data_IF_168687618373
#
_entry.id   IF_168687618373
#
_cell.length_a   1.000
_cell.length_b   1.000
_cell.length_c   1.000
_cell.angle_alpha   90.00
_cell.angle_beta   90.00
_cell.angle_gamma   90.00
#
_symmetry.space_group_name_H-M   'P 1'
#
loop_
_entity.id
_entity.type
_entity.pdbx_description
1 polymer ?
#
# COMPACT_ATOMS: atom_id res chain seq x y z
N UNK A 1 -32.35 6.20 26.70
CA UNK A 1 -32.53 4.91 25.34
C UNK A 1 -31.93 3.79 25.56
N UNK A 2 -32.47 2.67 26.04
CA UNK A 2 -31.74 1.72 26.68
C UNK A 2 -31.30 0.49 25.14
N UNK A 3 -29.97 0.27 25.50
CA UNK A 3 -29.60 -0.60 24.25
C UNK A 3 -30.04 -1.66 23.90
N UNK A 4 -30.51 -1.90 22.91
CA UNK A 4 -31.13 -3.36 22.46
C UNK A 4 -30.19 -4.40 22.39
N UNK A 5 -30.72 -5.50 23.26
CA UNK A 5 -30.58 -6.70 23.33
C UNK A 5 -30.13 -7.19 21.88
N UNK A 6 -29.03 -7.66 21.64
CA UNK A 6 -28.86 -8.17 20.61
C UNK A 6 -28.88 -9.92 20.21
N UNK A 7 -30.35 -10.05 20.29
CA UNK A 7 -30.19 -11.42 19.63
C UNK A 7 -29.93 -11.57 18.45
N UNK A 8 -28.57 -12.90 18.74
CA UNK A 8 -28.30 -13.66 17.74
C UNK A 8 -29.35 -14.02 16.90
N UNK A 9 -29.73 -13.89 15.29
CA UNK A 9 -30.10 -14.62 14.45
C UNK A 9 -30.03 -15.82 14.19
N UNK A 10 -30.80 -17.29 14.22
CA UNK A 10 -30.14 -18.57 14.22
C UNK A 10 -30.07 -18.45 12.76
N UNK A 11 -28.83 -19.68 12.67
CA UNK A 11 -28.39 -19.90 11.45
C UNK A 11 -29.44 -20.34 10.15
N UNK A 12 -29.74 -19.92 9.14
CA UNK A 12 -30.25 -20.49 8.00
C UNK A 12 -29.76 -21.85 7.34
N UNK A 13 -30.81 -22.64 7.00
CA UNK A 13 -30.93 -24.24 6.54
C UNK A 13 -29.33 -23.82 5.53
N UNK A 14 -29.50 -23.03 4.78
CA UNK A 14 -28.46 -23.04 3.55
C UNK A 14 -27.04 -22.72 4.41
N UNK A 15 -27.19 -21.84 5.07
CA UNK A 15 -25.98 -21.58 6.01
C UNK A 15 -25.20 -22.93 6.90
N UNK A 16 -26.67 -23.44 7.55
CA UNK A 16 -26.02 -25.13 7.86
C UNK A 16 -25.63 -26.03 7.16
N UNK A 17 -26.14 -25.93 6.20
CA UNK A 17 -25.33 -26.61 5.27
C UNK A 17 -23.99 -26.18 3.67
N UNK A 18 -24.23 -25.26 4.02
CA UNK A 18 -22.52 -24.62 3.63
C UNK A 18 -21.35 -24.93 4.98
N UNK A 19 -21.69 -25.13 6.27
CA UNK A 19 -20.90 -25.03 7.07
C UNK A 19 -20.65 -26.85 7.16
N UNK A 20 -21.75 -27.42 6.77
CA UNK A 20 -21.47 -29.38 6.84
C UNK A 20 -20.68 -29.36 5.80
N UNK A 21 -21.18 -28.72 4.23
CA UNK A 21 -19.97 -29.04 3.51
C UNK A 21 -18.73 -28.57 3.42
N UNK A 22 -18.56 -27.70 3.80
CA UNK A 22 -17.22 -27.06 4.22
C UNK A 22 -16.50 -28.05 5.69
N UNK A 23 -17.08 -28.77 5.87
CA UNK A 23 -16.27 -29.91 7.10
C UNK A 23 -16.06 -30.94 6.43
N UNK A 24 -16.44 -31.38 5.32
CA UNK A 24 -16.06 -32.65 4.43
C UNK A 24 -14.81 -32.76 4.08
N UNK A 25 -14.20 -33.95 4.63
CA UNK A 25 -12.45 -33.88 4.32
C UNK A 25 -11.88 -32.94 5.44
N UNK A 26 -12.10 -32.00 6.28
CA UNK A 26 -11.06 -31.07 7.01
C UNK A 26 -10.86 -32.58 8.37
N UNK A 27 -9.59 -32.79 8.50
CA UNK A 27 -8.73 -33.41 9.49
C UNK A 27 -9.29 -32.02 11.02
N UNK A 28 -10.03 -32.64 11.72
CA UNK A 28 -9.86 -31.47 12.58
C UNK A 28 -8.38 -31.37 13.45
N UNK A 29 -7.45 -30.02 13.45
CA UNK A 29 -6.22 -30.01 13.61
C UNK A 29 -5.23 -30.87 15.21
N UNK A 30 -6.56 -31.49 15.96
CA UNK A 30 -6.59 -31.97 17.03
C UNK A 30 -6.66 -33.58 17.36
N UNK A 31 -6.95 -34.18 15.55
CA UNK A 31 -6.99 -35.61 15.56
C UNK A 31 -5.81 -35.93 15.23
N UNK A 32 -5.24 -37.32 16.91
CA UNK A 32 -3.73 -37.72 16.55
C UNK A 32 -3.00 -37.01 17.12
N UNK A 33 -3.37 -36.27 18.46
CA UNK A 33 -2.26 -35.80 18.95
C UNK A 33 -2.47 -36.31 20.51
N UNK A 34 -1.57 -37.26 21.05
CA UNK A 34 -1.00 -37.61 22.32
C UNK A 34 -1.23 -37.03 23.20
N UNK A 35 -2.22 -36.69 23.92
CA UNK A 35 -2.23 -35.04 25.00
C UNK A 35 -3.34 -34.34 25.55
N UNK A 36 -4.53 -34.90 24.79
CA UNK A 36 -5.99 -34.54 24.73
C UNK A 36 -6.51 -36.10 25.68
N UNK A 37 -6.39 -36.48 26.76
CA UNK A 37 -6.90 -37.56 27.24
C UNK A 37 -8.10 -37.14 27.72
N UNK A 38 -9.05 -38.44 27.17
CA UNK A 38 -10.57 -37.79 27.63
C UNK A 38 -10.57 -37.70 29.02
N UNK A 39 -11.47 -36.62 29.75
CA UNK A 39 -11.15 -36.07 30.78
C UNK A 39 -12.13 -38.24 31.28
N UNK A 40 -11.43 -38.58 32.63
CA UNK A 40 -11.98 -39.84 33.14
C UNK A 40 -13.60 -39.40 33.53
N UNK A 41 -14.24 -40.47 33.70
CA UNK A 41 -15.90 -39.85 34.66
C UNK A 41 -15.55 -39.41 35.55
N UNK A 42 -14.55 -39.46 36.68
CA UNK A 42 -14.33 -39.06 37.80
C UNK A 42 -13.71 -37.44 37.33
N UNK A 43 -12.91 -37.31 36.95
CA UNK A 43 -12.53 -35.98 36.72
C UNK A 43 -13.43 -35.19 35.77
N UNK A 44 -14.15 -35.51 34.78
CA UNK A 44 -15.95 -34.76 34.72
C UNK A 44 -16.53 -34.36 35.94
N UNK A 45 -17.04 -35.38 37.19
CA UNK A 45 -17.72 -35.26 38.21
C UNK A 45 -17.03 -34.35 39.34
N UNK A 46 -15.36 -34.28 39.83
CA UNK A 46 -14.44 -33.47 40.29
C UNK A 46 -15.05 -32.07 39.32
N UNK A 47 -15.04 -31.73 38.57
CA UNK A 47 -14.74 -30.69 37.54
C UNK A 47 -16.27 -30.30 38.31
N UNK A 48 -17.35 -30.90 37.21
CA UNK A 48 -19.13 -30.62 37.71
C UNK A 48 -19.13 -30.19 39.27
N UNK A 49 -18.65 -30.82 40.03
CA UNK A 49 -18.79 -30.16 41.65
C UNK A 49 -18.13 -29.32 42.00
N UNK A 50 -16.49 -29.11 41.52
CA UNK A 50 -15.97 -27.80 41.91
C UNK A 50 -16.91 -26.67 41.11
N UNK A 51 -17.84 -27.02 40.30
CA UNK A 51 -18.28 -25.60 39.62
C UNK A 51 -19.70 -25.48 40.37
N UNK A 52 -20.69 -26.31 40.85
CA UNK A 52 -21.65 -26.88 41.91
C UNK A 52 -21.14 -25.38 42.80
N UNK A 53 -19.99 -25.84 43.77
CA UNK A 53 -19.70 -25.69 45.11
C UNK A 53 -18.78 -24.19 44.80
N UNK A 54 -18.83 -23.46 43.63
CA UNK A 54 -17.86 -21.90 43.28
C UNK A 54 -19.73 -21.02 43.10
N UNK A 55 -20.56 -21.70 42.79
CA UNK A 55 -21.54 -20.74 42.83
C UNK A 55 -21.36 -19.89 40.93
N UNK A 56 -22.61 -19.21 40.72
CA UNK A 56 -22.21 -18.72 39.53
C UNK A 56 -21.69 -17.41 40.08
N UNK A 57 -20.67 -17.33 38.71
CA UNK A 57 -19.71 -15.81 38.56
C UNK A 57 -20.45 -14.64 38.85
N UNK A 58 -20.54 -13.66 39.53
CA UNK A 58 -21.08 -12.44 39.20
C UNK A 58 -20.66 -12.43 37.73
N UNK A 59 -21.26 -11.32 37.12
CA UNK A 59 -21.44 -10.94 35.61
C UNK A 59 -20.29 -9.77 36.08
N UNK A 60 -18.99 -9.68 34.88
CA UNK A 60 -17.92 -9.07 35.42
C UNK A 60 -17.87 -7.30 35.23
N UNK A 61 -19.01 -6.86 34.95
CA UNK A 61 -19.54 -5.42 35.41
C UNK A 61 -20.05 -5.40 36.69
N UNK A 62 -19.82 -6.38 37.65
CA UNK A 62 -20.62 -5.74 39.06
C UNK A 62 -19.40 -4.55 40.15
N UNK A 63 -18.57 -4.75 39.33
CA UNK A 63 -17.24 -3.27 39.96
C UNK A 63 -17.75 -2.39 39.49
N UNK A 64 -17.95 -1.26 40.63
CA UNK A 64 -17.63 -0.13 40.41
C UNK A 64 -17.16 0.60 39.15
N UNK A 65 -17.49 1.53 37.80
CA UNK A 65 -16.21 2.00 37.13
C UNK A 65 -15.94 2.86 37.81
N UNK A 66 -14.15 3.63 36.87
CA UNK A 66 -13.90 4.62 37.45
C UNK A 66 -13.75 5.80 36.16
N UNK A 67 -13.99 6.49 36.54
CA UNK A 67 -14.08 7.88 35.90
C UNK A 67 -12.12 8.24 35.04
N UNK A 68 -11.92 8.58 33.98
CA UNK A 68 -10.64 8.52 33.26
C UNK A 68 -11.52 10.03 32.24
N UNK A 69 -10.22 10.86 31.76
CA UNK A 69 -9.92 11.39 30.77
C UNK A 69 -9.14 10.91 29.69
N UNK A 70 -9.62 11.47 28.50
CA UNK A 70 -9.46 10.59 27.42
C UNK A 70 -7.73 11.18 26.80
N UNK A 71 -6.74 11.39 26.83
CA UNK A 71 -5.42 11.83 26.67
C UNK A 71 -5.09 12.51 24.95
N UNK A 72 -6.02 12.14 24.16
CA UNK A 72 -6.45 12.50 22.59
C UNK A 72 -7.24 13.68 22.71
N UNK A 73 -8.99 13.36 23.36
CA UNK A 73 -9.86 14.42 23.01
C UNK A 73 -10.28 15.44 24.40
N UNK A 74 -9.83 15.12 25.37
CA UNK A 74 -10.17 15.27 26.44
C UNK A 74 -11.39 14.88 27.38
N UNK A 75 -12.19 13.99 26.06
CA UNK A 75 -13.44 13.77 26.72
C UNK A 75 -13.34 12.74 28.07
N UNK A 76 -14.12 12.96 29.11
CA UNK A 76 -14.86 11.72 30.54
C UNK A 76 -15.36 10.56 29.56
N UNK A 77 -14.70 9.37 30.22
CA UNK A 77 -15.38 8.60 30.11
C UNK A 77 -15.18 7.73 31.58
N UNK A 78 -15.77 6.26 31.10
CA UNK A 78 -15.57 5.32 32.53
C UNK A 78 -15.32 3.86 32.06
N UNK A 79 -14.12 3.68 33.09
CA UNK A 79 -13.51 2.03 32.64
C UNK A 79 -13.81 1.00 33.76
N UNK A 80 -13.37 -0.38 33.28
CA UNK A 80 -13.63 -0.73 34.56
C UNK A 80 -11.77 -1.12 35.59
N UNK A 81 -12.38 -1.51 36.56
CA UNK A 81 -11.06 -0.70 37.57
C UNK A 81 -10.07 -1.74 37.40
N UNK A 82 -9.50 -2.56 36.70
CA UNK A 82 -8.34 -3.33 35.86
C UNK A 82 -7.68 -2.20 35.10
N UNK A 83 -8.98 -1.90 33.94
CA UNK A 83 -8.32 -1.38 33.44
C UNK A 83 -7.60 0.18 32.76
N UNK A 84 -7.57 0.94 34.13
CA UNK A 84 -7.45 2.19 34.46
C UNK A 84 -6.14 2.59 34.06
N UNK A 85 -4.96 1.28 34.29
CA UNK A 85 -3.76 1.52 33.41
C UNK A 85 -3.73 1.33 32.14
N UNK A 86 -4.33 0.57 31.25
CA UNK A 86 -4.43 0.05 30.13
C UNK A 86 -5.06 1.01 28.90
N UNK A 87 -6.12 1.78 29.32
CA UNK A 87 -6.79 1.93 29.01
C UNK A 87 -6.65 3.81 28.60
N UNK A 88 -6.07 4.51 27.68
CA UNK A 88 -5.88 5.73 27.94
C UNK A 88 -6.37 6.65 26.89
N UNK A 89 -7.48 5.77 25.88
CA UNK A 89 -8.33 6.81 25.03
C UNK A 89 -9.80 5.87 25.17
N UNK A 90 -11.07 6.63 25.42
CA UNK A 90 -12.38 6.87 24.96
C UNK A 90 -12.95 5.80 23.75
N UNK A 91 -12.18 5.70 22.33
CA UNK A 91 -12.53 5.06 21.67
C UNK A 91 -11.57 4.53 20.86
N UNK A 92 -11.59 3.78 20.18
CA UNK A 92 -10.37 2.77 18.41
C UNK A 92 -9.97 4.11 17.93
N UNK A 93 -10.84 5.25 17.34
CA UNK A 93 -10.69 6.43 16.86
C UNK A 93 -9.54 7.78 17.73
N UNK A 94 -9.83 7.78 18.71
CA UNK A 94 -8.66 8.58 20.00
C UNK A 94 -7.21 7.96 19.75
N UNK A 95 -7.65 6.39 19.95
CA UNK A 95 -6.29 5.63 20.22
C UNK A 95 -5.24 5.17 18.61
N UNK A 96 -6.34 5.58 17.59
CA UNK A 96 -5.12 5.45 16.74
C UNK A 96 -4.53 6.90 16.37
N UNK A 97 -5.62 7.95 16.67
CA UNK A 97 -4.89 9.43 16.58
C UNK A 97 -3.99 9.58 17.77
N UNK A 98 -3.74 9.78 18.75
CA UNK A 98 -3.51 9.94 19.94
C UNK A 98 -2.52 9.25 20.06
N UNK A 99 -1.59 7.64 19.59
CA UNK A 99 -0.98 7.25 19.60
C UNK A 99 -0.04 7.35 18.74
N UNK A 100 1.44 7.44 18.94
CA UNK A 100 2.14 7.72 18.07
C UNK A 100 3.16 6.56 17.53
N UNK A 101 3.14 6.50 15.89
CA UNK A 101 3.68 5.22 15.08
C UNK A 101 4.82 4.37 16.26
N UNK A 102 5.15 3.36 16.27
CA UNK A 102 6.14 2.93 16.68
C UNK A 102 7.32 2.78 16.39
N UNK A 103 7.63 3.27 14.86
CA UNK A 103 8.48 3.70 14.44
C UNK A 103 9.05 5.66 13.85
N UNK A 104 8.20 6.19 14.95
CA UNK A 104 8.03 7.82 14.87
C UNK A 104 9.67 8.00 15.54
N UNK A 105 10.55 8.80 14.94
CA UNK A 105 12.14 9.14 14.83
C UNK A 105 12.90 8.06 14.68
N UNK A 106 12.43 7.13 13.73
CA UNK A 106 13.35 6.06 13.66
C UNK A 106 14.05 5.81 12.27
N UNK A 107 15.14 6.23 12.13
CA UNK A 107 15.71 6.28 10.92
C UNK A 107 16.63 5.62 10.99
N UNK A 108 16.20 4.81 9.38
CA UNK A 108 17.20 3.98 8.55
C UNK A 108 18.50 3.65 9.11
N UNK A 109 19.95 3.67 9.35
CA UNK A 109 21.04 3.18 8.94
C UNK A 109 21.98 3.85 7.65
N UNK A 110 22.48 4.60 7.74
CA UNK A 110 23.39 4.67 6.00
C UNK A 110 23.85 3.30 5.49
N UNK A 111 24.28 2.52 6.21
CA UNK A 111 24.39 1.47 5.81
C UNK A 111 23.35 0.74 5.06
N UNK A 112 22.18 0.44 5.82
CA UNK A 112 20.87 -0.30 5.98
C UNK A 112 20.32 0.61 4.44
N UNK A 113 20.22 1.84 4.31
CA UNK A 113 19.76 2.65 3.13
C UNK A 113 20.79 2.16 2.09
N UNK A 114 22.26 2.15 2.19
CA UNK A 114 23.19 1.78 1.02
C UNK A 114 22.79 0.25 0.55
N UNK A 115 22.56 -0.50 1.40
CA UNK A 115 22.17 -2.20 1.29
C UNK A 115 20.69 -2.17 0.13
N UNK A 116 19.59 -1.41 0.61
CA UNK A 116 18.88 -1.20 -0.35
C UNK A 116 18.62 -0.92 -1.62
N UNK A 117 19.90 0.04 -1.60
CA UNK A 117 19.82 0.62 -3.05
C UNK A 117 20.75 -0.52 -3.71
N UNK A 118 21.67 -0.78 -3.24
CA UNK A 118 22.26 -1.99 -3.84
C UNK A 118 21.48 -2.67 -4.53
N UNK A 119 20.76 -3.38 -3.53
CA UNK A 119 19.97 -4.89 -3.90
C UNK A 119 18.88 -4.35 -5.42
N UNK A 120 18.58 -2.41 -5.59
CA UNK A 120 17.91 -2.76 -6.84
C UNK A 120 18.22 -2.00 -8.01
N UNK A 121 20.06 -2.09 -7.83
CA UNK A 121 20.92 -1.27 -8.88
C UNK A 121 21.12 -2.80 -9.91
N UNK A 122 21.65 -2.13 -11.30
CA UNK A 122 22.21 -2.70 -12.16
C UNK A 122 21.27 -4.07 -12.81
N UNK A 123 21.95 -5.45 -12.77
CA UNK A 123 20.93 -6.57 -13.15
C UNK A 123 19.84 -6.84 -12.26
N UNK A 124 20.07 -6.65 -10.93
CA UNK A 124 18.75 -6.79 -9.93
C UNK A 124 17.57 -5.82 -10.11
N UNK A 125 17.62 -4.56 -11.24
CA UNK A 125 16.60 -3.97 -11.56
C UNK A 125 15.35 -4.68 -12.94
N UNK A 126 14.47 -4.98 -12.88
CA UNK A 126 13.85 -4.98 -14.00
C UNK A 126 13.87 -4.37 -15.07
N UNK A 127 13.93 -3.49 -14.88
CA UNK A 127 14.01 -2.31 -16.24
C UNK A 127 15.33 -2.27 -16.39
N UNK A 128 16.26 -2.99 -16.18
CA UNK A 128 17.83 -2.84 -16.61
C UNK A 128 18.53 -3.54 -18.16
N UNK A 129 18.28 -3.03 -18.75
CA UNK A 129 18.85 -3.32 -20.42
C UNK A 129 20.80 -2.91 -20.24
N UNK A 130 21.32 -4.01 -19.52
CA UNK A 130 22.75 -4.46 -20.06
C UNK A 130 23.37 -2.73 -19.95
N UNK A 131 23.33 -1.92 -18.91
CA UNK A 131 23.54 -0.50 -18.78
C UNK A 131 23.59 0.91 -19.77
N UNK A 132 22.90 -0.17 -20.84
CA UNK A 132 22.50 1.17 -22.43
C UNK A 132 21.37 2.03 -21.37
N UNK A 133 20.98 2.10 -20.03
CA UNK A 133 20.06 3.11 -19.24
C UNK A 133 20.88 3.93 -19.14
N UNK A 134 22.00 3.86 -18.26
CA UNK A 134 22.73 5.13 -18.11
C UNK A 134 23.27 5.65 -19.20
N UNK A 135 24.15 5.35 -20.44
CA UNK A 135 24.42 5.60 -21.27
C UNK A 135 23.11 6.82 -22.14
N UNK A 136 22.01 6.12 -22.26
CA UNK A 136 21.01 7.24 -22.44
C UNK A 136 20.76 7.87 -21.89
N UNK A 137 20.60 7.90 -20.79
CA UNK A 137 20.42 8.94 -19.44
C UNK A 137 21.39 10.17 -19.59
N UNK A 138 22.20 9.70 -19.92
CA UNK A 138 23.60 10.56 -19.96
C UNK A 138 23.42 11.25 -21.46
N UNK A 139 23.60 11.14 -22.21
CA UNK A 139 23.23 11.38 -23.51
C UNK A 139 21.77 12.03 -23.68
N UNK A 140 20.48 12.16 -23.64
CA UNK A 140 19.84 12.46 -23.01
C UNK A 140 19.89 13.77 -21.75
N UNK A 141 20.52 14.19 -21.28
CA UNK A 141 21.11 14.97 -20.69
C UNK A 141 22.55 15.81 -20.89
N UNK A 142 23.16 15.55 -21.99
CA UNK A 142 24.06 16.37 -22.59
C UNK A 142 23.53 17.58 -23.28
N UNK A 143 24.90 18.36 -23.29
CA UNK A 143 24.63 19.78 -24.04
C UNK A 143 24.47 19.93 -25.77
N UNK A 144 24.97 18.38 -26.02
CA UNK A 144 24.76 18.11 -27.58
C UNK A 144 23.03 17.63 -27.58
N UNK A 145 22.46 17.21 -26.33
CA UNK A 145 20.82 17.06 -26.72
C UNK A 145 20.20 18.43 -26.61
N UNK A 146 20.71 19.27 -25.74
CA UNK A 146 19.93 20.53 -25.13
C UNK A 146 20.27 21.24 -26.18
N UNK A 147 21.21 21.14 -27.43
CA UNK A 147 21.41 22.70 -28.65
C UNK A 147 20.66 21.50 -29.94
N UNK A 148 20.81 20.21 -29.72
CA UNK A 148 19.56 19.27 -30.52
C UNK A 148 17.77 20.03 -30.25
N UNK A 149 17.59 19.90 -29.22
CA UNK A 149 15.92 20.20 -28.51
C UNK A 149 16.08 21.51 -29.31
N UNK A 150 16.93 22.40 -29.01
CA UNK A 150 16.45 23.97 -28.91
C UNK A 150 16.48 23.81 -30.63
N UNK A 151 17.34 23.48 -31.46
CA UNK A 151 17.33 23.78 -33.02
C UNK A 151 15.98 22.89 -33.62
N UNK A 152 15.39 21.40 -32.83
CA UNK A 152 14.01 21.18 -33.43
C UNK A 152 13.21 22.23 -32.85
N UNK A 153 12.86 23.05 -31.29
CA UNK A 153 11.99 24.02 -31.19
C UNK A 153 11.92 24.98 -32.15
N UNK A 154 13.51 25.60 -32.74
CA UNK A 154 13.27 26.89 -33.14
C UNK A 154 13.10 26.57 -34.76
N UNK A 155 13.59 26.05 -35.61
CA UNK A 155 12.69 25.47 -36.72
C UNK A 155 11.38 25.62 -36.77
N UNK A 156 10.75 24.90 -35.49
CA UNK A 156 9.15 25.07 -36.21
C UNK A 156 8.42 25.86 -34.74
N UNK A 157 9.15 26.87 -34.62
CA UNK A 157 8.76 28.36 -34.31
C UNK A 157 8.06 27.69 -32.94
N UNK A 158 8.74 26.94 -32.01
CA UNK A 158 8.22 26.49 -30.84
C UNK A 158 6.58 25.85 -30.95
N UNK A 159 6.07 25.45 -31.79
CA UNK A 159 4.86 24.98 -32.50
C UNK A 159 4.88 23.74 -32.67
N UNK A 160 3.56 22.79 -32.41
CA UNK A 160 3.31 21.82 -32.57
C UNK A 160 3.25 21.75 -34.02
N UNK A 161 4.30 20.89 -34.14
CA UNK A 161 3.55 20.59 -36.31
C UNK A 161 2.35 19.80 -36.62
N UNK A 162 1.60 19.62 -35.23
CA UNK A 162 0.33 18.62 -36.03
C UNK A 162 -0.91 19.19 -36.03
N UNK A 163 -1.11 19.81 -35.01
CA UNK A 163 -2.07 20.79 -34.62
C UNK A 163 -2.22 22.51 -34.59
N UNK A 164 -0.85 23.08 -34.42
CA UNK A 164 -0.22 23.96 -34.18
C UNK A 164 -0.71 24.75 -32.73
N UNK A 165 -0.38 23.93 -31.80
CA UNK A 165 -0.55 24.44 -30.61
C UNK A 165 0.81 25.25 -30.28
N UNK A 166 0.84 26.02 -29.45
CA UNK A 166 2.11 26.74 -29.13
C UNK A 166 1.76 27.37 -27.69
N UNK A 167 2.53 27.57 -27.48
CA UNK A 167 2.45 28.29 -25.30
C UNK A 167 2.29 29.91 -25.79
N UNK A 168 1.58 30.83 -25.59
CA UNK A 168 1.47 32.22 -25.65
C UNK A 168 0.05 32.69 -25.08
N UNK A 169 -0.20 33.90 -25.14
CA UNK A 169 -1.65 34.20 -25.05
C UNK A 169 -2.44 33.82 -23.63
N UNK A 170 -2.04 33.04 -22.63
CA UNK A 170 -2.66 32.59 -21.34
C UNK A 170 -2.54 30.71 -21.59
N UNK A 171 -2.48 30.88 -22.93
CA UNK A 171 -2.40 29.32 -23.12
C UNK A 171 -0.94 28.75 -22.66
N UNK A 172 -0.76 27.50 -21.43
CA UNK A 172 0.33 26.86 -21.46
C UNK A 172 0.47 25.74 -21.97
N UNK A 173 0.99 25.64 -23.04
CA UNK A 173 1.09 24.15 -23.62
C UNK A 173 2.86 23.59 -23.44
N UNK A 174 2.88 22.44 -23.20
CA UNK A 174 3.87 22.09 -23.08
C UNK A 174 4.08 21.08 -23.94
N UNK A 175 5.51 21.25 -24.71
CA UNK A 175 5.83 21.28 -26.15
C UNK A 175 7.39 19.96 -25.92
N UNK A 176 6.76 18.78 -26.58
CA UNK A 176 7.80 18.08 -26.54
C UNK A 176 8.71 17.96 -27.54
N UNK A 177 10.27 17.80 -27.47
CA UNK A 177 10.86 17.06 -28.82
C UNK A 177 10.69 16.07 -28.90
N UNK A 178 10.27 15.22 -30.17
CA UNK A 178 9.88 13.89 -30.38
C UNK A 178 10.99 13.51 -31.34
N UNK A 179 11.54 12.57 -31.63
CA UNK A 179 12.25 11.68 -32.60
C UNK A 179 11.33 10.75 -33.51
N UNK A 180 11.79 11.32 -34.85
CA UNK A 180 10.74 10.38 -36.20
C UNK A 180 11.07 9.11 -35.62
N UNK A 181 12.83 8.60 -36.14
CA UNK A 181 13.19 7.47 -36.05
C UNK A 181 13.56 7.29 -34.30
N UNK A 182 13.05 6.29 -33.87
CA UNK A 182 13.81 5.95 -31.87
C UNK A 182 14.58 5.98 -31.96
N UNK A 183 15.39 7.00 -30.61
CA UNK A 183 16.45 7.08 -30.05
C UNK A 183 17.48 5.49 -29.97
N UNK A 184 16.66 4.72 -29.68
CA UNK A 184 17.21 3.53 -29.29
C UNK A 184 17.68 2.53 -30.70
N UNK A 185 16.98 2.58 -31.53
CA UNK A 185 17.08 1.55 -32.71
C UNK A 185 18.41 2.76 -33.70
N UNK A 186 18.17 3.81 -33.94
CA UNK A 186 18.83 4.91 -34.64
C UNK A 186 20.16 6.01 -34.32
N UNK A 187 20.95 5.35 -33.42
CA UNK A 187 21.86 6.10 -32.27
C UNK A 187 23.01 7.15 -33.61
N UNK A 188 22.74 6.95 -34.62
CA UNK A 188 23.52 7.90 -35.68
C UNK A 188 22.50 9.21 -36.08
N UNK A 189 21.17 8.69 -35.96
CA UNK A 189 20.59 9.87 -36.54
C UNK A 189 19.66 10.33 -35.15
N UNK A 190 20.25 10.65 -33.90
CA UNK A 190 20.05 10.94 -32.67
C UNK A 190 19.66 12.39 -32.54
N UNK A 191 20.72 13.33 -33.25
CA UNK A 191 21.10 14.64 -32.98
C UNK A 191 20.78 15.54 -34.67
N UNK A 192 20.52 14.69 -35.58
CA UNK A 192 19.85 15.13 -37.05
C UNK A 192 18.48 15.70 -36.49
N UNK A 193 18.56 17.21 -37.02
CA UNK A 193 17.74 18.14 -36.53
C UNK A 193 16.58 17.82 -37.28
N UNK A 194 16.43 16.77 -38.88
CA UNK A 194 15.13 16.24 -39.30
C UNK A 194 14.87 15.09 -38.64
N UNK A 195 15.82 14.65 -37.93
CA UNK A 195 15.22 13.29 -37.27
C UNK A 195 14.25 14.23 -35.75
N UNK A 196 14.30 15.45 -35.32
CA UNK A 196 13.22 15.79 -34.76
C UNK A 196 12.10 16.30 -34.80
N UNK A 197 10.76 16.06 -34.32
CA UNK A 197 9.86 17.30 -34.08
C UNK A 197 9.48 17.78 -33.36
N UNK A 198 8.69 18.83 -33.26
CA UNK A 198 7.95 19.61 -31.74
C UNK A 198 6.56 19.10 -31.72
N UNK A 199 6.10 18.60 -30.99
CA UNK A 199 4.95 18.33 -30.70
C UNK A 199 4.42 18.55 -29.27
N UNK A 200 2.95 18.66 -28.93
CA UNK A 200 2.38 18.61 -27.61
C UNK A 200 2.18 17.27 -27.03
N UNK A 201 1.80 17.43 -25.61
CA UNK A 201 1.93 16.09 -24.97
C UNK A 201 0.57 14.94 -25.45
N UNK A 202 -0.55 16.00 -26.27
CA UNK A 202 -1.76 14.95 -26.79
C UNK A 202 -1.39 14.34 -27.93
N UNK A 203 -0.89 15.23 -29.26
CA UNK A 203 -0.06 14.70 -30.34
C UNK A 203 1.04 14.00 -30.11
N UNK A 204 1.74 14.18 -29.43
CA UNK A 204 2.74 12.66 -28.81
C UNK A 204 3.23 11.77 -28.55
N UNK A 205 1.74 11.60 -27.75
CA UNK A 205 1.00 10.24 -27.29
C UNK A 205 0.29 9.43 -28.77
N UNK A 206 -0.11 10.26 -29.71
CA UNK A 206 -0.55 9.70 -30.55
C UNK A 206 0.59 9.02 -31.41
N UNK A 207 2.00 9.34 -31.14
CA UNK A 207 3.34 8.58 -32.36
C UNK A 207 3.38 7.39 -31.50
N UNK A 208 4.00 6.13 -32.97
CA UNK A 208 4.17 5.38 -32.65
C UNK A 208 5.52 4.42 -31.58
N UNK A 209 6.49 6.25 -31.16
CA UNK A 209 7.61 5.83 -30.32
C UNK A 209 6.89 5.72 -29.05
N UNK A 210 5.74 6.30 -29.17
CA UNK A 210 5.40 7.13 -27.75
C UNK A 210 5.44 5.64 -26.46
N UNK A 211 6.17 5.45 -25.42
CA UNK A 211 6.15 4.68 -24.31
C UNK A 211 6.68 3.74 -24.80
N UNK A 212 6.60 3.12 -26.16
CA UNK A 212 6.61 2.07 -27.01
C UNK A 212 7.95 1.07 -25.99
N UNK A 213 7.71 -0.25 -25.51
CA UNK A 213 9.02 -0.78 -25.05
C UNK A 213 9.58 -1.69 -26.36
N UNK A 214 10.65 -0.58 -27.04
CA UNK A 214 11.47 -1.19 -28.27
C UNK A 214 11.97 -2.88 -27.58
N UNK A 215 12.21 -3.99 -27.80
CA UNK A 215 12.08 -5.17 -28.02
C UNK A 215 14.42 -4.43 -28.87
N UNK A 216 14.88 -4.31 -28.61
CA UNK A 216 16.87 -4.32 -28.84
C UNK A 216 17.19 -5.66 -29.40
#
# INVERSE_FOLDING_TARGET
MPKGIFVRKPFTKVHKKNISKAKIGSVAWNKGLKGWLKHTEESKRKMSEASLKRGARPPNNSKPKVEKICEYCGKIYEVLPHEVNERQYCSIFCSSKGKNSWNLGKHHTYEWRLNLSLKRKGKNNPSYIDGRNKLNRRSRRSLRYKIWREKVFKRDNYTCIWCGARNGNGKNVVLQADHNNPWALYPKLRYKVDNGRTLCISCHKKTDSYKKNIKL
#
